data_IF_918909338837
#
_entry.id   IF_918909338837
#
_cell.length_a   1.000
_cell.length_b   1.000
_cell.length_c   1.000
_cell.angle_alpha   90.00
_cell.angle_beta   90.00
_cell.angle_gamma   90.00
#
_symmetry.space_group_name_H-M   'P 1'
#
loop_
_entity.id
_entity.type
_entity.pdbx_description
1 polymer ?
#
# COMPACT_ATOMS: atom_id res chain seq x y z
N UNK A 1 -22.57 -16.35 4.41
CA UNK A 1 -21.44 -15.40 3.94
C UNK A 1 -20.65 -16.23 2.81
N UNK A 2 -20.96 -15.84 1.55
CA UNK A 2 -20.69 -16.39 0.65
C UNK A 2 -18.65 -15.83 0.48
N UNK A 3 -17.80 -16.68 0.10
CA UNK A 3 -16.81 -16.89 -0.43
C UNK A 3 -16.06 -15.10 -0.56
N UNK A 4 -16.58 -14.84 -1.17
CA UNK A 4 -16.20 -13.56 -1.66
C UNK A 4 -16.77 -12.25 -0.77
N UNK A 5 -17.78 -12.91 0.03
CA UNK A 5 -18.27 -11.35 0.89
C UNK A 5 -16.64 -11.27 1.90
N UNK A 6 -16.44 -12.66 2.30
CA UNK A 6 -15.87 -12.41 3.40
C UNK A 6 -13.52 -11.85 2.73
N UNK A 7 -13.95 -12.04 1.41
CA UNK A 7 -12.51 -11.21 0.85
C UNK A 7 -12.63 -9.93 0.76
N UNK A 8 -13.79 -9.39 0.35
CA UNK A 8 -14.42 -8.11 0.53
C UNK A 8 -14.28 -7.11 1.65
N UNK A 9 -14.82 -7.78 2.60
CA UNK A 9 -14.89 -7.57 4.28
C UNK A 9 -13.45 -7.23 4.83
N UNK A 10 -12.22 -8.45 4.41
CA UNK A 10 -10.68 -8.39 4.71
C UNK A 10 -10.50 -7.04 3.81
N UNK A 11 -10.66 -6.44 2.89
CA UNK A 11 -9.95 -5.67 1.93
C UNK A 11 -10.29 -4.74 2.91
N UNK A 12 -11.77 -4.03 2.85
CA UNK A 12 -12.01 -3.34 3.77
C UNK A 12 -11.47 -2.79 5.01
N UNK A 13 -11.64 -4.13 5.99
CA UNK A 13 -10.48 -3.97 7.36
C UNK A 13 -9.14 -3.73 6.74
N UNK A 14 -8.37 -3.81 6.47
CA UNK A 14 -6.80 -3.29 5.66
C UNK A 14 -7.47 -2.14 5.50
N UNK A 15 -7.80 -1.65 4.54
CA UNK A 15 -8.02 -0.23 3.91
C UNK A 15 -8.36 0.66 5.53
N UNK A 16 -9.07 0.33 6.35
CA UNK A 16 -9.19 1.06 7.52
C UNK A 16 -8.26 1.46 8.21
N UNK A 17 -7.81 0.13 7.71
CA UNK A 17 -6.32 0.36 9.08
C UNK A 17 -5.33 0.87 8.29
N UNK A 18 -4.69 1.19 7.22
CA UNK A 18 -4.73 1.71 6.36
C UNK A 18 -4.75 3.50 6.52
N UNK A 19 -5.86 3.63 6.74
CA UNK A 19 -6.60 4.73 6.73
C UNK A 19 -6.45 5.48 8.22
N UNK A 20 -6.22 4.56 9.30
CA UNK A 20 -5.84 4.91 10.60
C UNK A 20 -4.47 5.18 10.66
N UNK A 21 -3.46 4.80 9.99
CA UNK A 21 -1.96 4.69 10.20
C UNK A 21 -1.88 6.39 9.77
N UNK A 22 -2.66 6.57 8.54
CA UNK A 22 -3.11 8.07 7.65
C UNK A 22 -3.11 9.25 8.73
N UNK A 23 -4.38 8.51 9.76
CA UNK A 23 -4.81 9.36 10.44
C UNK A 23 -4.22 9.95 11.59
N UNK A 24 -3.45 8.52 11.73
CA UNK A 24 -2.62 8.88 13.25
C UNK A 24 -1.42 9.89 13.31
N UNK A 25 -0.42 9.60 11.63
CA UNK A 25 0.29 10.39 11.49
C UNK A 25 0.02 11.84 11.23
N UNK A 26 -0.82 12.40 10.65
CA UNK A 26 -1.64 13.49 10.55
C UNK A 26 -2.15 14.54 11.59
N UNK A 27 -2.15 13.79 13.11
CA UNK A 27 -2.51 13.81 14.55
C UNK A 27 -1.31 13.83 15.28
N UNK A 28 -0.42 13.34 15.04
CA UNK A 28 0.88 13.53 15.75
C UNK A 28 0.57 12.25 16.65
N UNK A 29 -0.05 11.34 16.36
CA UNK A 29 -0.54 10.00 17.27
C UNK A 29 0.27 8.70 16.53
N UNK A 30 0.95 8.88 16.11
CA UNK A 30 1.79 7.90 14.60
C UNK A 30 2.82 6.96 16.01
N UNK A 31 2.71 7.07 16.96
CA UNK A 31 3.10 5.80 18.14
C UNK A 31 2.70 4.76 17.88
N UNK A 32 1.62 4.38 17.41
CA UNK A 32 1.03 2.95 17.11
C UNK A 32 1.14 2.51 15.62
N UNK A 33 1.54 3.16 14.72
CA UNK A 33 1.76 2.89 13.21
C UNK A 33 2.55 1.74 13.11
N UNK A 34 3.57 1.74 13.87
CA UNK A 34 4.40 0.49 13.20
C UNK A 34 3.94 -0.74 13.71
N UNK A 35 3.04 -1.15 14.55
CA UNK A 35 2.34 -1.98 14.61
C UNK A 35 0.67 -2.41 14.12
N UNK A 36 0.43 -1.31 13.29
CA UNK A 36 -0.85 -1.50 12.09
C UNK A 36 0.14 -1.96 10.72
N UNK A 37 0.94 -1.06 10.64
CA UNK A 37 1.70 -1.41 9.50
C UNK A 37 2.43 -2.98 9.33
N UNK A 38 2.33 -3.29 10.58
CA UNK A 38 2.97 -4.35 10.48
C UNK A 38 2.02 -5.92 10.24
N UNK A 39 0.78 -5.32 10.82
CA UNK A 39 -0.73 -6.00 10.83
C UNK A 39 -1.20 -6.24 9.69
N UNK A 40 -1.19 -4.81 8.88
CA UNK A 40 -1.39 -5.29 6.86
C UNK A 40 -0.33 -6.17 6.58
N UNK A 41 0.99 -5.79 6.50
CA UNK A 41 1.53 -6.91 6.04
C UNK A 41 1.69 -7.81 6.19
N UNK A 42 1.36 -8.67 7.36
CA UNK A 42 1.28 -9.60 7.88
C UNK A 42 -0.40 -10.72 7.40
N UNK A 43 -1.41 -9.33 7.23
CA UNK A 43 -2.33 -9.91 6.51
C UNK A 43 -2.73 -10.32 4.82
N UNK A 44 -1.47 -9.36 4.56
CA UNK A 44 -1.44 -9.40 3.37
C UNK A 44 -0.46 -10.89 2.70
N UNK A 45 0.01 -11.24 3.63
CA UNK A 45 1.08 -12.21 3.57
C UNK A 45 2.48 -11.90 3.02
N UNK A 46 3.05 -10.54 3.15
CA UNK A 46 3.85 -10.38 2.55
C UNK A 46 4.73 -9.38 3.28
N UNK A 47 5.93 -8.92 2.80
CA UNK A 47 6.65 -7.70 4.01
C UNK A 47 6.92 -6.53 3.32
N UNK A 48 7.97 -5.68 3.26
CA UNK A 48 8.36 -4.82 3.09
C UNK A 48 9.25 -4.99 1.84
N UNK A 49 10.30 -5.92 2.05
CA UNK A 49 11.29 -6.54 1.31
C UNK A 49 10.68 -7.34 0.33
N UNK A 50 9.84 -7.68 0.23
CA UNK A 50 8.83 -8.64 -0.63
C UNK A 50 8.71 -7.62 -1.66
N UNK A 51 7.87 -6.13 -0.94
CA UNK A 51 7.86 -5.25 -2.22
C UNK A 51 8.93 -4.36 -2.88
N UNK A 52 10.11 -4.58 -2.06
CA UNK A 52 11.15 -3.90 -2.76
C UNK A 52 11.98 -4.26 -3.69
N UNK A 53 11.94 -5.99 -4.05
CA UNK A 53 12.83 -6.91 -4.81
C UNK A 53 11.98 -7.25 -5.53
N UNK A 54 10.67 -7.66 -5.81
CA UNK A 54 9.88 -8.61 -6.51
C UNK A 54 9.78 -7.78 -7.74
N UNK A 55 9.55 -8.67 -9.00
CA UNK A 55 8.54 -7.85 -9.73
C UNK A 55 7.42 -7.38 -9.77
N UNK A 56 6.98 -6.21 -10.25
CA UNK A 56 5.23 -5.65 -10.40
C UNK A 56 4.28 -6.77 -10.55
N UNK A 57 4.24 -7.80 -11.34
CA UNK A 57 3.55 -8.34 -11.90
C UNK A 57 3.73 -9.90 -11.29
N UNK A 58 5.01 -9.89 -10.39
CA UNK A 58 4.69 -11.22 -9.81
C UNK A 58 4.21 -11.19 -8.09
N UNK A 59 4.61 -9.58 -7.85
CA UNK A 59 3.81 -9.17 -6.68
C UNK A 59 1.85 -9.25 -6.68
N UNK A 60 1.62 -8.63 -8.31
CA UNK A 60 0.15 -8.80 -8.59
C UNK A 60 -0.01 -9.85 -8.31
N UNK A 61 0.17 -11.14 -9.36
CA UNK A 61 0.25 -12.65 -9.45
C UNK A 61 -0.03 -13.26 -7.77
N UNK A 62 0.71 -12.72 -6.49
CA UNK A 62 1.11 -13.64 -5.65
C UNK A 62 -0.19 -12.84 -5.29
N UNK A 63 -0.39 -10.97 -4.72
CA UNK A 63 -1.85 -10.95 -4.27
C UNK A 63 -2.96 -11.55 -4.94
N UNK A 64 -2.89 -11.83 -6.28
CA UNK A 64 -4.35 -12.12 -7.06
C UNK A 64 -5.07 -13.61 -6.57
N UNK A 65 -4.83 -14.35 -5.22
CA UNK A 65 -5.25 -15.00 -4.65
C UNK A 65 -6.31 -15.51 -5.03
N UNK A 66 -6.96 -16.61 -6.26
CA UNK A 66 -8.76 -17.18 -6.18
C UNK A 66 -9.31 -16.26 -6.99
N UNK A 67 -9.42 -14.80 -6.60
CA UNK A 67 -10.48 -13.70 -6.84
C UNK A 67 -10.79 -12.56 -7.36
N UNK A 68 -9.42 -12.24 -8.74
CA UNK A 68 -8.85 -11.04 -9.09
C UNK A 68 -9.05 -10.27 -8.14
N UNK A 69 -8.90 -9.69 -6.85
CA UNK A 69 -9.05 -8.84 -5.71
C UNK A 69 -7.05 -8.37 -5.41
N UNK A 70 -6.01 -8.68 -6.47
CA UNK A 70 -5.21 -8.42 -6.29
C UNK A 70 -4.75 -6.88 -6.73
N UNK A 71 -5.33 -6.02 -7.66
CA UNK A 71 -5.68 -4.72 -7.43
C UNK A 71 -6.10 -3.93 -6.66
N UNK A 72 -6.76 -4.03 -5.70
CA UNK A 72 -7.37 -3.80 -4.07
C UNK A 72 -6.59 -4.08 -3.27
N UNK A 73 -5.68 -5.24 -2.90
CA UNK A 73 -4.37 -5.73 -2.31
C UNK A 73 -3.20 -4.82 -2.57
N UNK A 74 -3.27 -4.71 -3.88
CA UNK A 74 -1.00 -4.01 -4.05
C UNK A 74 -1.83 -2.68 -3.90
N UNK A 75 -3.13 -1.97 -3.73
CA UNK A 75 -2.78 -0.64 -3.58
C UNK A 75 -3.00 -0.35 -2.48
N UNK A 76 -3.61 -1.44 -1.28
CA UNK A 76 -3.48 -1.58 0.54
C UNK A 76 -1.86 -1.49 0.26
N UNK A 77 -0.99 -2.45 -0.04
CA UNK A 77 0.16 -2.68 -0.43
C UNK A 77 1.39 -1.19 -0.15
N UNK A 78 0.69 -1.06 -1.32
CA UNK A 78 1.83 0.49 -1.85
C UNK A 78 1.27 1.32 -0.80
N UNK A 79 -0.04 1.87 -0.50
CA UNK A 79 -0.31 2.86 0.59
C UNK A 79 0.57 2.22 2.12
N UNK A 80 0.56 1.07 2.28
CA UNK A 80 0.84 0.71 3.61
C UNK A 80 2.77 0.94 3.25
N UNK A 81 3.64 1.17 2.08
CA UNK A 81 4.32 1.06 1.96
C UNK A 81 5.45 2.52 2.01
N UNK A 82 4.22 3.10 1.29
CA UNK A 82 4.48 4.86 1.88
C UNK A 82 4.28 5.36 3.24
N UNK A 83 3.74 4.91 3.92
CA UNK A 83 3.32 4.88 5.54
C UNK A 83 4.50 4.59 6.15
N UNK A 84 5.17 3.43 6.00
CA UNK A 84 6.42 2.74 6.11
C UNK A 84 7.51 3.63 5.89
N UNK A 85 7.70 4.75 5.17
CA UNK A 85 8.68 4.92 4.76
C UNK A 85 9.03 6.65 5.84
N UNK A 86 7.97 6.93 6.11
CA UNK A 86 8.31 7.67 7.28
C UNK A 86 8.61 7.57 8.48
N UNK A 87 8.51 6.18 8.90
CA UNK A 87 9.06 5.35 9.72
C UNK A 87 10.72 4.97 9.52
N UNK A 88 11.01 5.31 8.30
CA UNK A 88 12.65 5.32 8.06
C UNK A 88 13.11 6.55 7.14
N UNK A 89 13.87 7.49 7.68
CA UNK A 89 14.31 8.44 7.16
C UNK A 89 15.06 8.14 6.40
N UNK A 90 15.84 7.49 6.61
CA UNK A 90 17.42 7.12 6.02
C UNK A 90 17.07 6.46 4.86
N UNK A 91 16.13 5.08 4.64
CA UNK A 91 15.64 5.16 3.59
C UNK A 91 14.41 5.39 2.48
N UNK A 92 14.04 6.26 3.23
CA UNK A 92 12.77 6.84 2.44
C UNK A 92 12.79 7.31 1.16
N UNK A 93 13.41 8.09 0.71
CA UNK A 93 13.62 8.41 -0.66
C UNK A 93 13.73 7.29 -1.48
N UNK A 94 14.05 5.75 -1.14
CA UNK A 94 14.25 4.45 -2.13
C UNK A 94 12.85 3.38 -1.97
N UNK A 95 12.32 3.82 -1.08
CA UNK A 95 11.01 3.52 -0.78
C UNK A 95 9.56 4.26 -1.28
N UNK A 96 10.03 5.54 -1.59
CA UNK A 96 8.80 6.42 -1.85
C UNK A 96 9.24 6.55 -3.53
N UNK A 97 10.31 6.03 -3.95
CA UNK A 97 10.12 5.80 -5.39
C UNK A 97 9.85 4.28 -5.86
N UNK A 98 9.75 3.25 -4.87
CA UNK A 98 9.30 2.13 -4.99
C UNK A 98 7.73 1.84 -5.06
N UNK A 99 7.35 2.92 -4.10
CA UNK A 99 5.83 3.08 -4.14
C UNK A 99 5.14 3.51 -5.46
N UNK A 100 5.96 5.25 -5.89
CA UNK A 100 5.75 5.08 -7.27
C UNK A 100 5.72 4.50 -8.40
N UNK A 101 6.73 3.63 -8.45
CA UNK A 101 6.52 3.07 -9.54
C UNK A 101 5.75 1.96 -9.29
N UNK A 102 5.04 1.00 -8.28
CA UNK A 102 4.28 0.35 -8.20
C UNK A 102 2.86 1.23 -8.42
N UNK A 103 2.64 2.14 -8.12
CA UNK A 103 1.63 3.24 -7.97
C UNK A 103 1.11 3.28 -9.57
N UNK A 104 2.34 3.17 -10.06
CA UNK A 104 2.38 4.06 -12.19
C UNK A 104 1.57 2.14 -12.53
N UNK A 105 2.91 1.49 -11.72
CA UNK A 105 2.30 -0.16 -12.85
C UNK A 105 0.74 -0.16 -12.10
N UNK A 106 0.13 -0.20 -11.14
CA UNK A 106 -1.11 -0.09 -10.70
C UNK A 106 -2.39 0.50 -11.48
N UNK A 107 -1.77 1.84 -11.71
CA UNK A 107 -2.81 2.26 -13.12
C UNK A 107 -2.88 2.33 -14.32
N UNK A 108 -1.61 1.41 -14.59
CA UNK A 108 -2.35 1.01 -15.62
C UNK A 108 -2.67 0.19 -15.67
N UNK A 109 -2.57 -1.15 -14.83
CA UNK A 109 -3.63 -2.02 -14.88
C UNK A 109 -4.81 -2.19 -14.40
N UNK A 110 -5.51 -1.08 -13.68
CA UNK A 110 -6.56 -0.99 -13.39
C UNK A 110 -7.59 0.36 -14.35
N UNK A 111 -8.62 0.00 -14.90
CA UNK A 111 -8.89 1.28 -15.73
C UNK A 111 -9.87 2.22 -15.12
N UNK A 112 -10.14 2.01 -13.84
CA UNK A 112 -10.52 2.56 -13.16
C UNK A 112 -9.85 3.95 -12.41
N UNK A 113 -10.10 5.25 -13.21
CA UNK A 113 -9.58 6.63 -12.59
C UNK A 113 -9.79 7.07 -11.32
N UNK A 114 -8.69 7.03 -10.31
CA UNK A 114 -8.58 7.68 -9.12
C UNK A 114 -8.40 8.72 -8.35
N UNK A 115 -8.74 9.79 -8.45
CA UNK A 115 -7.89 11.14 -8.16
C UNK A 115 -7.04 10.78 -7.18
N UNK A 116 -7.70 9.74 -6.11
CA UNK A 116 -6.50 9.88 -4.91
C UNK A 116 -5.04 9.40 -5.17
N UNK A 117 -4.76 8.53 -6.11
CA UNK A 117 -3.94 7.73 -6.97
C UNK A 117 -2.95 8.55 -7.36
N UNK A 118 -3.62 9.79 -8.35
CA UNK A 118 -2.65 10.60 -8.91
C UNK A 118 -2.05 11.81 -7.36
N UNK A 119 -3.34 12.04 -6.81
CA UNK A 119 -2.73 12.75 -5.32
C UNK A 119 -2.04 12.59 -5.01
N UNK A 120 -1.66 11.09 -4.68
CA UNK A 120 -0.54 10.39 -4.35
C UNK A 120 0.96 10.40 -4.93
N UNK A 121 0.99 9.72 -6.27
CA UNK A 121 1.95 10.41 -7.09
C UNK A 121 2.62 11.81 -6.78
N UNK A 122 1.92 12.88 -6.94
CA UNK A 122 2.49 14.39 -7.23
C UNK A 122 2.61 14.33 -5.56
N UNK A 123 2.28 14.03 -4.52
CA UNK A 123 2.69 13.80 -2.96
C UNK A 123 4.09 13.44 -3.24
N UNK A 124 4.01 12.19 -3.72
CA UNK A 124 5.79 11.35 -3.14
C UNK A 124 6.69 11.92 -4.25
N UNK A 125 5.99 12.11 -5.68
CA UNK A 125 7.54 13.17 -6.59
C UNK A 125 7.71 14.74 -5.60
N UNK A 126 6.65 15.25 -4.85
CA UNK A 126 7.29 16.65 -4.07
C UNK A 126 8.09 16.25 -3.16
N UNK A 127 8.00 14.86 -2.09
CA UNK A 127 9.01 14.21 -1.06
C UNK A 127 10.26 13.70 -1.70
N UNK A 128 10.45 13.30 -3.09
CA UNK A 128 11.35 12.92 -3.44
C UNK A 128 12.49 13.73 -3.81
N UNK A 129 11.73 15.14 -4.23
CA UNK A 129 12.25 16.21 -5.11
C UNK A 129 12.65 17.15 -4.07
N UNK A 130 12.34 16.97 -2.68
CA UNK A 130 12.43 18.46 -1.62
C UNK A 130 13.99 17.75 -0.81
#
# INVERSE_FOLDING_TARGET
MLKRDLIMVQIEELGKMVAQVIFNRNNNAAAKNPELIQTVFENLKLDQDFLMTTAPDDILRFLDNEEKSGILRLEIAIKTLIESSYQQPKNQPDILRRAKELLEYLQTHDTTFSLERVNLLNEIEEQINS
#
